data_IF_307634492366
#
_entry.id   IF_307634492366
#
_cell.length_a   1.000
_cell.length_b   1.000
_cell.length_c   1.000
_cell.angle_alpha   90.00
_cell.angle_beta   90.00
_cell.angle_gamma   90.00
#
_symmetry.space_group_name_H-M   'P 1'
#
loop_
_entity.id
_entity.type
_entity.pdbx_description
1 polymer ?
#
# COMPACT_ATOMS: atom_id res chain seq x y z
N UNK A 1 5.20 -25.70 -7.34
CA UNK A 1 5.60 -24.14 -7.19
C UNK A 1 4.98 -23.39 -5.98
N UNK A 2 5.76 -23.59 -4.67
CA UNK A 2 4.74 -23.20 -3.76
C UNK A 2 5.74 -21.52 -4.03
N UNK A 3 4.62 -20.30 -4.72
CA UNK A 3 5.06 -18.91 -4.59
C UNK A 3 4.95 -18.64 -2.44
N UNK A 4 6.26 -18.78 -2.11
CA UNK A 4 6.50 -18.33 -0.77
C UNK A 4 6.14 -16.78 -0.54
N UNK A 5 5.63 -16.44 0.11
CA UNK A 5 4.30 -15.27 0.34
C UNK A 5 5.21 -14.33 0.71
N UNK A 6 5.66 -13.12 -0.48
CA UNK A 6 6.11 -11.87 -0.45
C UNK A 6 5.45 -11.55 0.59
N UNK A 7 4.06 -11.45 0.96
CA UNK A 7 3.68 -10.32 2.28
C UNK A 7 4.08 -10.55 3.55
N UNK A 8 3.95 -9.74 4.20
CA UNK A 8 4.11 -9.87 5.31
C UNK A 8 3.09 -10.79 6.55
N UNK A 9 3.37 -11.47 7.49
CA UNK A 9 2.36 -12.15 8.12
C UNK A 9 1.94 -11.75 10.16
N UNK A 10 1.40 -11.32 10.02
CA UNK A 10 1.17 -11.14 11.55
C UNK A 10 -0.04 -11.48 11.97
N UNK A 11 0.02 -11.52 13.62
CA UNK A 11 -1.81 -11.77 14.14
C UNK A 11 -2.35 -10.20 14.65
N UNK A 12 -3.51 -10.68 14.75
CA UNK A 12 -4.17 -9.09 15.00
C UNK A 12 -3.65 -8.46 16.17
N UNK A 13 -3.53 -7.32 16.22
CA UNK A 13 -2.94 -6.32 17.08
C UNK A 13 -1.10 -5.95 16.96
N UNK A 14 -0.71 -7.24 16.27
CA UNK A 14 0.85 -7.03 16.43
C UNK A 14 1.56 -6.18 15.42
N UNK A 15 1.96 -5.01 15.51
CA UNK A 15 2.96 -4.00 15.06
C UNK A 15 3.66 -4.17 13.80
N UNK A 16 3.35 -3.84 12.53
CA UNK A 16 4.62 -3.73 11.67
C UNK A 16 5.84 -3.33 11.69
N UNK A 17 6.80 -3.61 12.10
CA UNK A 17 8.17 -3.32 12.61
C UNK A 17 8.41 -2.64 11.70
N UNK A 18 9.60 -1.71 11.07
CA UNK A 18 10.95 -0.81 9.99
C UNK A 18 11.25 -2.35 9.10
N UNK A 19 11.47 -3.66 10.09
CA UNK A 19 12.05 -4.68 9.03
C UNK A 19 10.95 -5.33 8.36
N UNK A 20 9.82 -5.14 8.90
CA UNK A 20 8.94 -5.48 8.26
C UNK A 20 8.54 -4.75 6.52
N UNK A 21 8.42 -3.92 6.70
CA UNK A 21 8.24 -2.91 6.10
C UNK A 21 9.57 -2.71 5.03
N UNK A 22 10.65 -2.76 5.50
CA UNK A 22 11.95 -2.37 4.64
C UNK A 22 12.36 -0.81 5.01
N UNK A 23 11.74 0.14 5.80
CA UNK A 23 11.55 1.49 6.46
C UNK A 23 12.90 1.83 5.32
N UNK A 24 13.90 1.43 5.32
CA UNK A 24 15.09 2.04 4.97
C UNK A 24 15.53 2.44 3.46
N UNK A 25 14.85 1.27 2.98
CA UNK A 25 14.81 1.50 1.24
C UNK A 25 13.58 2.36 1.33
N UNK A 26 11.87 2.07 1.53
CA UNK A 26 11.39 3.13 1.33
C UNK A 26 11.37 4.94 1.56
N UNK A 27 12.26 5.15 3.01
CA UNK A 27 12.59 6.14 3.50
C UNK A 27 13.82 6.85 1.95
N UNK A 28 14.51 6.11 1.25
CA UNK A 28 15.88 6.45 0.86
C UNK A 28 14.69 6.65 -0.36
N UNK A 29 13.67 5.92 -1.35
CA UNK A 29 13.62 6.51 -2.57
C UNK A 29 11.89 7.23 -2.10
N UNK A 30 11.50 7.92 -1.10
CA UNK A 30 10.47 8.88 -0.67
C UNK A 30 11.52 9.98 -0.59
N UNK A 31 13.01 10.43 -0.57
CA UNK A 31 13.97 11.37 -0.11
C UNK A 31 14.85 11.20 -0.78
N UNK A 32 15.43 10.68 -2.08
CA UNK A 32 16.09 10.80 -3.65
C UNK A 32 15.78 12.38 -3.67
N UNK A 33 16.21 13.12 -3.90
CA UNK A 33 15.89 14.66 -4.51
C UNK A 33 15.95 14.51 -6.35
N UNK A 34 16.70 13.50 -6.88
CA UNK A 34 16.78 13.42 -8.28
C UNK A 34 15.38 13.85 -9.03
N UNK A 35 15.27 14.99 -9.82
CA UNK A 35 13.78 14.94 -10.50
C UNK A 35 14.48 14.92 -11.77
N UNK A 36 14.43 13.60 -12.15
CA UNK A 36 14.56 12.98 -12.67
C UNK A 36 13.40 12.17 -14.02
N UNK A 37 12.03 11.87 -13.97
CA UNK A 37 11.20 11.51 -14.21
C UNK A 37 9.89 12.69 -14.92
N UNK A 38 9.60 12.06 -16.19
CA UNK A 38 8.24 13.12 -16.46
C UNK A 38 7.02 12.76 -15.96
N UNK A 39 6.57 13.63 -15.20
CA UNK A 39 5.34 13.36 -14.36
C UNK A 39 3.76 13.83 -15.91
N UNK A 40 3.12 13.06 -15.61
CA UNK A 40 1.82 12.77 -16.77
C UNK A 40 1.01 13.89 -16.82
N UNK A 41 1.34 14.22 -15.46
CA UNK A 41 -0.30 15.15 -15.05
C UNK A 41 0.57 16.55 -14.64
N UNK A 42 -0.29 17.31 -14.24
CA UNK A 42 0.07 18.56 -13.20
C UNK A 42 1.12 17.98 -12.53
N UNK A 43 2.07 18.79 -11.85
CA UNK A 43 2.42 18.18 -10.95
C UNK A 43 2.63 18.82 -9.49
N UNK A 44 2.58 18.56 -8.84
CA UNK A 44 2.19 18.76 -6.92
C UNK A 44 2.55 19.90 -7.11
N UNK A 45 3.30 20.89 -7.71
CA UNK A 45 3.39 22.61 -7.29
C UNK A 45 2.58 23.39 -8.27
N UNK A 46 1.98 22.27 -9.70
CA UNK A 46 1.30 22.95 -10.20
C UNK A 46 2.15 23.50 -11.67
N UNK A 47 3.09 22.67 -11.95
CA UNK A 47 3.71 22.33 -13.70
C UNK A 47 3.07 21.82 -14.40
N UNK A 48 3.19 22.15 -15.76
CA UNK A 48 2.78 21.50 -16.59
C UNK A 48 3.58 20.09 -16.48
N UNK A 49 2.30 19.02 -17.61
CA UNK A 49 2.39 18.18 -17.68
C UNK A 49 3.94 17.76 -18.48
N UNK A 50 4.44 17.09 -18.20
CA UNK A 50 5.53 16.45 -18.91
C UNK A 50 7.29 16.86 -17.63
N UNK A 51 6.69 17.80 -16.48
CA UNK A 51 7.67 18.43 -15.68
C UNK A 51 8.36 16.99 -15.21
N UNK A 52 10.03 17.21 -15.52
CA UNK A 52 10.85 16.25 -14.27
C UNK A 52 10.47 16.46 -12.97
N UNK A 53 10.64 15.47 -12.06
CA UNK A 53 10.01 14.95 -10.84
C UNK A 53 10.70 14.22 -10.08
N UNK A 54 11.11 14.31 -8.69
CA UNK A 54 11.41 13.19 -7.67
C UNK A 54 10.72 11.77 -8.37
N UNK A 55 10.76 10.67 -7.67
CA UNK A 55 10.34 9.63 -7.32
C UNK A 55 8.73 9.64 -6.38
N UNK A 56 9.82 10.68 -5.36
CA UNK A 56 8.56 10.84 -4.21
C UNK A 56 7.16 11.46 -4.84
N UNK A 57 7.45 12.43 -6.04
CA UNK A 57 6.54 13.14 -6.05
C UNK A 57 5.87 12.92 -7.53
N UNK A 58 5.96 12.21 -8.37
CA UNK A 58 5.73 11.41 -9.28
C UNK A 58 4.68 10.10 -8.52
N UNK A 59 4.95 9.25 -7.98
CA UNK A 59 4.28 8.39 -6.93
C UNK A 59 3.20 8.66 -6.26
N UNK A 60 3.08 9.96 -5.04
CA UNK A 60 2.53 11.08 -4.44
C UNK A 60 1.29 11.42 -5.66
N UNK A 61 1.49 12.11 -6.84
CA UNK A 61 0.69 12.67 -7.72
C UNK A 61 0.01 11.75 -8.46
N UNK A 62 0.89 10.95 -8.73
CA UNK A 62 -0.20 9.44 -9.83
C UNK A 62 -1.15 8.90 -8.30
N UNK A 63 -1.19 8.86 -7.60
CA UNK A 63 -2.01 8.54 -6.56
C UNK A 63 -3.33 9.80 -6.55
N UNK A 64 -2.82 10.89 -6.49
CA UNK A 64 -4.02 12.13 -6.07
C UNK A 64 -4.60 12.00 -7.48
N UNK A 65 -4.33 11.21 -8.69
CA UNK A 65 -4.65 11.81 -9.82
C UNK A 65 -5.76 10.65 -10.37
N UNK A 66 -5.82 9.38 -9.38
CA UNK A 66 -6.81 8.52 -9.11
C UNK A 66 -8.13 9.11 -9.10
N UNK A 67 -9.24 8.14 -9.85
CA UNK A 67 -10.46 8.20 -9.49
C UNK A 67 -11.01 7.49 -8.92
N UNK A 68 -10.46 6.83 -7.76
CA UNK A 68 -10.51 6.21 -6.81
C UNK A 68 -10.14 6.92 -5.63
N UNK A 69 -9.37 7.81 -5.91
CA UNK A 69 -8.54 8.88 -4.59
C UNK A 69 -9.46 9.38 -4.74
N UNK A 70 -10.63 9.82 -2.86
CA UNK A 70 -11.78 10.40 -2.47
C UNK A 70 -11.35 11.99 -2.29
N UNK A 71 -12.33 12.87 -2.67
CA UNK A 71 -11.66 14.33 -2.72
C UNK A 71 -10.93 14.93 -1.18
N UNK A 72 -11.84 14.30 0.07
CA UNK A 72 -10.98 14.65 1.35
C UNK A 72 -9.38 13.80 1.14
N UNK A 73 -9.13 12.76 0.67
CA UNK A 73 -8.14 12.15 0.73
C UNK A 73 -6.91 13.06 -0.30
N UNK A 74 -7.41 13.42 -1.39
CA UNK A 74 -6.94 14.10 -2.28
C UNK A 74 -6.04 15.35 -1.56
N UNK A 75 -7.17 16.41 -0.78
CA UNK A 75 -6.71 17.46 -0.04
C UNK A 75 -5.44 16.98 0.94
N UNK A 76 -6.33 15.99 2.10
CA UNK A 76 -4.86 16.10 2.57
C UNK A 76 -3.75 15.35 2.23
N UNK A 77 -3.34 14.49 1.02
CA UNK A 77 -1.85 14.30 0.16
C UNK A 77 -1.39 15.42 -0.38
N UNK A 78 -2.47 16.32 -0.82
CA UNK A 78 -1.94 17.95 -0.78
C UNK A 78 -1.27 18.45 0.55
N UNK A 79 -2.23 18.81 1.08
CA UNK A 79 -1.81 19.47 2.27
C UNK A 79 -0.99 19.29 3.36
N UNK A 80 -0.99 18.14 3.53
CA UNK A 80 -0.20 17.05 4.25
C UNK A 80 1.27 16.47 3.80
N UNK A 81 2.17 17.53 3.56
CA UNK A 81 3.61 16.25 3.19
C UNK A 81 4.04 15.32 3.58
N UNK A 82 3.44 15.55 4.47
CA UNK A 82 4.18 14.00 5.90
C UNK A 82 3.46 13.05 5.96
N UNK A 83 2.07 13.28 5.77
CA UNK A 83 0.67 12.28 5.34
C UNK A 83 1.15 11.53 4.17
N UNK A 84 1.30 12.31 3.21
CA UNK A 84 1.56 12.21 1.82
C UNK A 84 2.50 11.34 1.67
N UNK A 85 4.12 11.52 2.22
CA UNK A 85 4.87 9.98 2.65
C UNK A 85 3.98 9.05 2.94
N UNK A 86 4.37 9.08 4.08
CA UNK A 86 3.35 7.86 4.96
C UNK A 86 2.31 7.09 4.48
N UNK A 87 1.16 7.46 3.82
CA UNK A 87 0.36 7.24 3.21
C UNK A 87 0.69 6.23 1.42
N UNK A 88 1.94 6.94 0.53
CA UNK A 88 2.66 6.60 -0.12
C UNK A 88 3.47 5.35 -0.13
N UNK A 89 4.12 5.34 1.11
CA UNK A 89 4.83 4.13 1.28
C UNK A 89 4.19 3.28 1.79
N UNK A 90 2.99 3.47 2.38
CA UNK A 90 1.91 2.26 2.66
C UNK A 90 1.29 2.03 0.99
N UNK A 91 1.18 2.71 -0.18
CA UNK A 91 0.71 2.22 -1.10
C UNK A 91 1.89 1.65 -1.67
N UNK A 92 2.93 1.75 -2.07
CA UNK A 92 4.17 1.29 -2.41
C UNK A 92 4.31 -0.33 -1.82
N UNK A 93 3.46 -0.30 -0.77
CA UNK A 93 3.86 -1.81 -0.12
C UNK A 93 3.00 -2.59 -0.55
N UNK A 94 1.62 -1.84 -0.57
CA UNK A 94 0.32 -3.07 -1.45
C UNK A 94 0.59 -2.88 -2.36
N UNK A 95 1.33 -2.34 -3.59
CA UNK A 95 1.41 -2.23 -4.92
C UNK A 95 2.35 -3.42 -5.20
N UNK A 96 3.21 -3.75 -4.42
CA UNK A 96 4.53 -4.85 -4.73
C UNK A 96 4.14 -5.98 -3.93
N UNK A 97 3.07 -5.77 -3.36
CA UNK A 97 2.05 -7.29 -2.99
C UNK A 97 2.23 -7.42 -1.17
N UNK A 98 3.62 -6.61 -0.69
CA UNK A 98 4.10 -6.94 1.08
C UNK A 98 3.13 -6.91 2.03
N UNK A 99 2.40 -6.22 1.84
CA UNK A 99 0.93 -5.87 2.74
C UNK A 99 -0.32 -6.31 2.36
N UNK A 100 -1.02 -6.93 3.00
CA UNK A 100 -1.92 -8.02 2.13
C UNK A 100 -3.41 -7.04 2.34
N UNK A 101 -4.24 -7.35 2.13
CA UNK A 101 -5.58 -6.75 1.60
C UNK A 101 -6.28 -6.84 2.78
N UNK A 102 -6.47 -8.29 3.86
CA UNK A 102 -6.84 -8.49 5.25
C UNK A 102 -6.36 -7.40 6.34
N UNK A 103 -5.22 -6.80 6.10
CA UNK A 103 -4.89 -5.07 6.76
C UNK A 103 -5.47 -4.48 6.93
N UNK A 104 -5.73 -3.85 8.51
CA UNK A 104 -6.41 -2.27 8.11
C UNK A 104 -5.45 -1.84 9.12
N UNK A 105 -5.45 -0.51 9.47
CA UNK A 105 -4.41 0.57 9.96
C UNK A 105 -5.25 1.41 11.06
N UNK A 106 -6.43 0.84 11.40
CA UNK A 106 -7.45 1.58 12.60
C UNK A 106 -8.02 0.31 13.38
N UNK A 107 -7.68 0.27 14.81
CA UNK A 107 -7.97 0.11 15.68
C UNK A 107 -9.62 -0.08 15.79
N UNK A 108 -10.71 0.87 15.39
CA UNK A 108 -12.38 0.56 15.32
C UNK A 108 -12.70 -0.47 14.70
N UNK A 109 -11.57 -1.14 13.85
CA UNK A 109 -12.20 -2.02 12.70
C UNK A 109 -12.46 -3.53 13.43
N UNK A 110 -14.24 -3.87 12.90
CA UNK A 110 -14.50 -4.34 13.99
C UNK A 110 -15.06 -5.93 12.92
N UNK A 111 -14.54 -6.02 11.99
CA UNK A 111 -15.27 -7.23 10.87
C UNK A 111 -13.96 -8.38 11.45
N UNK A 112 -14.51 -9.46 11.30
CA UNK A 112 -13.83 -10.92 11.54
C UNK A 112 -13.13 -11.35 10.57
N UNK A 113 -13.05 -10.57 9.13
CA UNK A 113 -12.82 -10.91 8.42
C UNK A 113 -11.16 -9.89 8.15
N UNK A 114 -10.61 -9.51 8.77
CA UNK A 114 -9.84 -7.88 8.97
C UNK A 114 -8.84 -8.11 10.02
N UNK A 115 -7.53 -8.22 10.33
CA UNK A 115 -6.87 -7.92 11.32
C UNK A 115 -6.15 -6.64 11.09
N UNK A 116 -6.29 -5.77 12.43
CA UNK A 116 -5.65 -4.88 12.65
C UNK A 116 -4.19 -4.73 13.34
N UNK A 117 -3.47 -3.71 12.26
CA UNK A 117 -1.96 -3.49 12.60
C UNK A 117 -1.43 -2.57 12.51
N UNK A 118 -0.79 -1.92 14.04
CA UNK A 118 -0.41 -0.85 13.81
C UNK A 118 1.19 -0.80 12.97
N UNK A 119 0.96 0.48 12.36
CA UNK A 119 2.70 0.51 11.77
C UNK A 119 3.10 2.18 12.22
N UNK A 120 3.94 1.70 13.67
CA UNK A 120 4.53 2.59 14.25
C UNK A 120 5.51 3.71 13.82
N UNK A 121 5.66 3.33 12.50
CA UNK A 121 7.15 4.27 11.46
C UNK A 121 6.45 4.92 10.44
N UNK A 122 5.04 4.96 9.97
CA UNK A 122 4.30 5.37 9.07
C UNK A 122 3.01 6.05 9.70
N UNK A 123 2.91 6.05 10.81
CA UNK A 123 1.50 6.65 11.53
C UNK A 123 1.80 8.13 12.97
N UNK A 124 2.60 8.44 12.13
CA UNK A 124 3.49 9.62 13.32
C UNK A 124 2.41 10.91 12.73
N UNK A 125 1.80 10.95 12.00
CA UNK A 125 0.84 12.21 11.80
C UNK A 125 -0.66 11.48 12.14
N UNK A 126 -1.36 12.69 12.53
CA UNK A 126 -2.77 12.52 12.96
C UNK A 126 -3.87 11.98 11.83
N UNK A 127 -3.45 11.76 10.90
CA UNK A 127 -3.85 11.27 9.80
C UNK A 127 -4.43 9.46 9.71
N UNK A 128 -5.32 9.14 9.59
CA UNK A 128 -5.82 7.55 9.63
C UNK A 128 -5.43 6.38 8.36
N UNK A 129 -4.36 6.47 8.42
CA UNK A 129 -4.03 5.58 7.40
C UNK A 129 -4.72 4.85 6.57
N UNK A 130 -5.64 5.04 5.23
CA UNK A 130 -6.97 4.14 5.36
C UNK A 130 -6.74 2.48 5.22
N UNK A 131 -7.41 1.52 4.80
CA UNK A 131 -6.87 -0.17 4.96
C UNK A 131 -6.35 -0.40 3.59
N UNK A 132 -5.76 -1.46 3.33
CA UNK A 132 -5.11 -2.01 2.39
C UNK A 132 -6.31 -2.30 0.81
N UNK A 133 -7.53 -2.57 1.28
CA UNK A 133 -8.71 -2.48 0.41
C UNK A 133 -8.57 -1.12 -0.49
N UNK A 134 -8.79 -0.40 0.30
CA UNK A 134 -9.27 1.13 -0.10
C UNK A 134 -7.58 1.39 -0.54
N UNK A 135 -6.59 1.33 -0.71
CA UNK A 135 -5.47 1.84 -1.30
C UNK A 135 -5.27 1.14 -2.31
N UNK A 136 -5.29 -0.40 -2.36
CA UNK A 136 -5.50 -1.27 -3.75
C UNK A 136 -6.56 -0.71 -4.64
N UNK A 137 -7.82 -0.32 -4.54
CA UNK A 137 -8.56 0.10 -5.32
C UNK A 137 -8.43 1.50 -6.26
N UNK A 138 -7.18 2.20 -4.90
CA UNK A 138 -6.66 3.43 -5.63
C UNK A 138 -5.83 3.20 -7.11
N UNK A 139 -4.86 2.03 -6.27
CA UNK A 139 -3.80 1.49 -6.96
C UNK A 139 -4.45 0.94 -8.90
N UNK A 140 -5.36 0.01 -8.77
CA UNK A 140 -5.80 -0.98 -9.60
C UNK A 140 -6.08 0.73 -10.37
N UNK A 141 -6.78 1.43 -10.12
CA UNK A 141 -7.45 2.66 -11.09
C UNK A 141 -6.47 4.00 -11.37
N UNK A 142 -4.78 3.84 -11.37
CA UNK A 142 -3.93 4.64 -11.63
C UNK A 142 -2.94 4.20 -12.75
N UNK A 143 -3.84 4.44 -14.05
CA UNK A 143 -4.32 4.65 -15.38
C UNK A 143 -4.05 5.73 -16.07
N UNK A 144 -3.33 5.77 -16.98
CA UNK A 144 -3.30 6.63 -18.14
C UNK A 144 -4.20 6.91 -19.13
N UNK A 145 -4.86 8.09 -19.89
CA UNK A 145 -6.15 7.68 -20.93
C UNK A 145 -5.78 7.12 -21.76
N UNK A 146 -4.66 7.05 -22.35
CA UNK A 146 -4.16 6.14 -23.08
C UNK A 146 -4.01 4.39 -22.95
N UNK A 147 -4.51 4.24 -21.56
CA UNK A 147 -4.25 2.63 -21.41
C UNK A 147 -5.48 2.30 -20.81
N UNK A 148 -6.69 2.88 -21.05
CA UNK A 148 -7.82 2.82 -20.31
C UNK A 148 -8.26 1.19 -21.60
N UNK A 149 -7.59 1.72 -22.54
CA UNK A 149 -8.11 0.09 -23.94
C UNK A 149 -6.67 -0.92 -23.74
N UNK A 150 -5.97 -0.27 -23.56
CA UNK A 150 -4.42 -1.12 -23.75
C UNK A 150 -3.62 -0.85 -22.98
N UNK A 151 -3.82 -1.17 -21.66
CA UNK A 151 -2.96 -1.35 -20.29
C UNK A 151 -1.71 -2.10 -20.98
N UNK A 152 -0.74 -1.58 -20.45
CA UNK A 152 0.52 -2.59 -21.13
C UNK A 152 0.83 -3.26 -19.10
N UNK A 153 1.21 -5.09 -19.67
CA UNK A 153 1.18 -5.76 -18.57
C UNK A 153 2.35 -6.56 -18.46
N UNK A 154 3.38 -6.48 -19.58
CA UNK A 154 4.77 -7.26 -19.49
C UNK A 154 5.90 -5.92 -19.19
N UNK A 155 7.07 -6.03 -18.78
CA UNK A 155 8.35 -5.38 -18.88
C UNK A 155 8.73 -5.25 -20.28
N UNK A 156 8.88 -5.84 -21.01
CA UNK A 156 9.05 -5.52 -22.98
C UNK A 156 7.96 -4.74 -23.43
N UNK A 157 7.04 -4.78 -23.32
CA UNK A 157 5.71 -3.97 -23.95
C UNK A 157 6.14 -1.99 -23.13
N UNK A 158 6.47 -2.24 -22.11
CA UNK A 158 6.68 -0.98 -21.38
C UNK A 158 7.93 -0.37 -21.80
N UNK A 159 9.10 -1.27 -22.26
CA UNK A 159 9.54 -0.79 -22.57
C UNK A 159 9.83 -0.77 -24.01
N UNK A 160 8.99 -1.28 -24.92
CA UNK A 160 8.71 -0.93 -26.53
C UNK A 160 8.29 0.37 -26.39
N UNK A 161 7.28 0.68 -25.55
CA UNK A 161 6.39 2.16 -25.20
C UNK A 161 7.15 3.12 -25.16
N UNK A 162 8.07 3.39 -24.39
CA UNK A 162 8.97 4.22 -23.87
C UNK A 162 9.94 4.39 -25.31
N UNK A 163 10.71 3.37 -25.81
CA UNK A 163 11.39 3.76 -27.06
C UNK A 163 10.66 4.00 -28.36
N UNK A 164 9.71 3.78 -28.76
CA UNK A 164 8.61 4.62 -29.35
C UNK A 164 8.11 6.15 -29.22
N UNK A 165 8.60 6.35 -28.23
CA UNK A 165 8.64 7.84 -27.91
C UNK A 165 7.48 8.21 -27.17
N UNK A 166 6.63 7.14 -26.54
CA UNK A 166 5.41 7.58 -25.19
C UNK A 166 6.24 7.20 -24.10
N UNK A 167 6.40 8.43 -23.86
CA UNK A 167 7.47 9.00 -22.27
C UNK A 167 6.24 9.64 -21.61
N UNK A 168 6.03 9.94 -20.30
CA UNK A 168 5.79 7.86 -20.03
C UNK A 168 5.14 7.19 -20.63
N UNK A 169 5.36 5.45 -20.28
CA UNK A 169 5.16 4.97 -21.26
C UNK A 169 3.68 3.92 -20.82
N UNK A 170 3.63 3.92 -19.10
CA UNK A 170 2.69 3.59 -18.21
C UNK A 170 2.64 5.10 -17.08
N UNK A 171 1.93 4.59 -15.75
CA UNK A 171 1.67 5.28 -14.99
C UNK A 171 2.99 4.70 -13.85
N UNK A 172 3.57 5.02 -12.70
CA UNK A 172 5.09 4.38 -11.90
C UNK A 172 3.68 3.60 -11.40
N UNK A 173 3.13 3.84 -10.94
CA UNK A 173 2.35 2.58 -9.71
C UNK A 173 1.91 1.48 -10.68
N UNK A 174 1.69 1.64 -12.08
CA UNK A 174 1.42 0.31 -12.77
C UNK A 174 2.54 -0.75 -13.10
N UNK A 175 4.02 0.79 -13.91
CA UNK A 175 5.32 -0.04 -14.03
C UNK A 175 5.63 -0.68 -12.56
N UNK A 176 5.60 -0.19 -11.42
CA UNK A 176 6.05 -1.02 -10.36
C UNK A 176 4.83 -2.15 -10.00
N UNK A 177 3.60 -2.28 -10.47
CA UNK A 177 3.12 -3.63 -10.80
C UNK A 177 3.48 -4.52 -11.47
N UNK A 178 3.45 -4.19 -12.92
CA UNK A 178 4.03 -5.15 -13.50
C UNK A 178 5.66 -5.39 -13.50
N UNK A 179 6.35 -4.99 -12.56
CA UNK A 179 7.73 -5.67 -11.78
C UNK A 179 7.43 -6.59 -10.38
N UNK A 180 6.35 -6.20 -9.88
CA UNK A 180 6.30 -6.52 -8.65
C UNK A 180 5.43 -8.60 -9.14
N UNK A 181 4.89 -8.38 -10.30
CA UNK A 181 3.86 -9.42 -10.92
C UNK A 181 4.99 -9.92 -11.42
N UNK A 182 6.30 -9.99 -11.89
CA UNK A 182 6.77 -10.20 -13.34
C UNK A 182 8.43 -10.92 -12.44
N UNK A 183 8.64 -9.83 -11.06
CA UNK A 183 10.26 -10.74 -10.49
C UNK A 183 10.11 -12.09 -9.96
N UNK A 184 10.79 -13.01 -10.47
CA UNK A 184 10.85 -14.49 -10.51
C UNK A 184 11.46 -13.87 -8.69
N UNK A 185 11.08 -15.09 -8.12
CA UNK A 185 11.57 -15.02 -6.52
C UNK A 185 13.18 -14.71 -6.59
N UNK A 186 14.10 -14.45 -7.28
CA UNK A 186 15.41 -14.01 -7.20
C UNK A 186 15.31 -12.52 -6.62
N UNK A 187 15.55 -12.24 -5.49
CA UNK A 187 16.26 -11.14 -4.63
C UNK A 187 16.91 -9.70 -5.09
N UNK A 188 16.38 -9.73 -6.29
CA UNK A 188 16.70 -8.19 -6.95
C UNK A 188 15.63 -6.74 -6.14
N UNK A 189 14.92 -6.92 -5.65
CA UNK A 189 13.93 -5.73 -5.24
C UNK A 189 14.12 -5.88 -3.25
N UNK A 190 14.58 -7.12 -2.77
CA UNK A 190 14.33 -7.19 -1.55
C UNK A 190 15.81 -6.89 -1.02
N UNK A 191 16.96 -6.68 -1.48
CA UNK A 191 18.55 -6.83 -0.89
C UNK A 191 18.85 -5.70 -0.82
N UNK A 192 18.04 -4.80 -0.12
CA UNK A 192 18.95 -3.42 0.06
C UNK A 192 19.53 -2.29 -1.01
N UNK A 193 19.31 -2.77 -2.24
CA UNK A 193 19.44 -1.78 -3.26
C UNK A 193 18.29 -0.92 -3.33
N UNK A 194 18.11 0.22 -3.09
CA UNK A 194 16.91 1.23 -3.79
C UNK A 194 17.55 2.19 -4.85
N UNK A 195 18.80 2.22 -4.80
CA UNK A 195 19.65 2.56 -6.30
C UNK A 195 18.96 1.81 -7.67
N UNK A 196 19.16 0.54 -7.24
CA UNK A 196 18.77 -0.17 -8.35
C UNK A 196 17.31 -0.68 -8.82
N UNK A 197 16.05 -0.58 -8.02
CA UNK A 197 15.32 0.36 -7.57
C UNK A 197 14.35 1.10 -8.68
N UNK A 198 14.96 2.25 -8.35
CA UNK A 198 15.38 3.41 -9.06
C UNK A 198 15.61 3.64 -10.11
N UNK A 199 16.73 2.70 -10.64
CA UNK A 199 17.58 2.74 -11.93
C UNK A 199 16.39 1.59 -12.85
N UNK A 200 15.95 0.70 -12.22
CA UNK A 200 15.22 -0.06 -13.11
C UNK A 200 13.44 0.82 -13.27
N UNK A 201 12.87 1.83 -12.75
CA UNK A 201 12.18 2.92 -12.76
C UNK A 201 12.46 3.20 -13.62
N UNK A 202 13.58 4.22 -13.82
CA UNK A 202 13.93 5.18 -15.34
C UNK A 202 14.16 4.48 -16.36
N UNK A 203 14.86 3.36 -16.22
CA UNK A 203 15.18 2.39 -17.40
C UNK A 203 14.22 2.07 -18.31
N UNK A 204 12.97 1.97 -17.29
CA UNK A 204 11.82 1.60 -18.07
C UNK A 204 10.89 2.88 -18.10
N UNK A 205 11.12 3.65 -17.59
CA UNK A 205 9.83 4.67 -17.49
C UNK A 205 10.94 5.77 -18.58
N UNK A 206 11.95 6.05 -18.60
CA UNK A 206 12.59 7.72 -18.98
C UNK A 206 13.44 6.14 -20.31
N UNK A 207 13.00 5.49 -20.75
CA UNK A 207 14.51 5.02 -21.83
C UNK A 207 14.88 5.66 -22.91
N UNK A 208 14.71 6.79 -23.35
CA UNK A 208 15.43 7.61 -24.27
C UNK A 208 16.19 8.37 -23.54
N UNK A 209 16.45 8.64 -21.94
CA UNK A 209 17.42 9.82 -21.85
C UNK A 209 18.28 8.69 -20.58
N UNK A 210 19.61 9.02 -20.49
CA UNK A 210 20.11 8.87 -19.93
C UNK A 210 20.24 8.19 -18.46
N UNK A 211 20.58 6.99 -17.93
CA UNK A 211 19.85 6.78 -16.55
C UNK A 211 20.79 7.33 -15.18
N UNK A 212 20.35 8.18 -14.60
CA UNK A 212 21.14 8.83 -13.35
C UNK A 212 21.56 8.09 -12.72
N UNK A 213 20.87 7.07 -11.90
CA UNK A 213 21.10 6.22 -11.36
C UNK A 213 22.23 5.06 -11.63
N UNK A 214 22.61 5.12 -12.92
CA UNK A 214 23.98 4.57 -13.39
C UNK A 214 25.15 4.40 -12.46
N UNK A 215 25.48 3.17 -12.44
CA UNK A 215 27.19 3.00 -11.84
C UNK A 215 27.87 3.13 -12.80
N UNK A 216 29.72 2.55 -12.79
CA UNK A 216 30.89 1.85 -13.42
C UNK A 216 30.45 0.30 -14.12
N UNK A 217 29.62 -0.40 -13.55
CA UNK A 217 28.54 -1.83 -14.08
C UNK A 217 27.35 -1.81 -14.50
N UNK A 218 26.31 -0.82 -14.60
CA UNK A 218 25.78 -0.44 -15.36
C UNK A 218 25.91 0.08 -16.52
N UNK A 219 27.14 0.86 -16.55
CA UNK A 219 27.66 1.59 -17.30
C UNK A 219 28.27 0.88 -18.74
N UNK A 220 28.70 0.17 -18.07
CA UNK A 220 29.68 -1.32 -18.87
C UNK A 220 28.72 -2.47 -19.97
N UNK A 221 27.71 -2.59 -18.70
CA UNK A 221 26.33 -3.80 -19.49
C UNK A 221 25.51 -2.98 -19.52
N UNK A 222 24.93 -2.58 -20.93
CA UNK A 222 23.86 -1.83 -20.89
C UNK A 222 22.69 -2.93 -20.88
N UNK A 223 21.65 -2.72 -20.22
CA UNK A 223 20.06 -3.26 -19.44
C UNK A 223 20.72 -4.07 -18.54
N UNK A 224 21.42 -3.94 -17.71
CA UNK A 224 21.65 -4.02 -16.22
C UNK A 224 21.59 -3.24 -15.24
N UNK A 225 21.37 -4.02 -14.33
CA UNK A 225 21.20 -2.97 -13.12
C UNK A 225 22.38 -2.72 -12.71
N UNK A 226 22.62 -1.32 -11.46
CA UNK A 226 23.87 -0.98 -11.06
C UNK A 226 24.35 -2.33 -10.16
N UNK A 227 25.75 -2.37 -9.75
CA UNK A 227 26.48 -3.32 -8.71
C UNK A 227 25.27 -3.12 -7.38
N UNK A 228 24.88 -4.48 -7.18
CA UNK A 228 23.95 -4.72 -5.93
C UNK A 228 25.41 -4.53 -4.42
N UNK A 229 25.11 -3.83 -3.65
CA UNK A 229 25.73 -3.62 -2.42
C UNK A 229 25.17 -4.58 -1.57
N UNK A 230 25.55 -5.39 -1.43
CA UNK A 230 25.79 -6.85 -0.37
C UNK A 230 26.40 -5.72 1.19
N UNK A 231 25.07 -5.60 2.08
CA UNK A 231 25.50 -5.24 3.65
C UNK A 231 26.40 -6.58 4.20
N UNK A 232 27.09 -6.46 5.09
CA UNK A 232 27.70 -7.36 5.71
C UNK A 232 26.71 -7.28 7.22
N UNK A 233 26.87 -8.93 7.83
CA UNK A 233 25.37 -8.89 8.84
C UNK A 233 25.64 -8.07 9.72
N UNK A 234 26.33 -7.16 10.00
CA UNK A 234 26.58 -5.88 11.59
C UNK A 234 26.14 -5.18 10.43
N UNK A 235 26.28 -4.45 9.53
CA UNK A 235 25.27 -3.25 8.88
C UNK A 235 23.53 -3.81 8.48
N UNK A 236 23.60 -4.76 8.33
CA UNK A 236 22.13 -5.64 8.44
C UNK A 236 21.50 -5.44 9.16
N UNK A 237 22.20 -5.38 10.74
CA UNK A 237 21.26 -5.12 11.66
C UNK A 237 21.00 -3.79 12.14
N UNK A 238 21.71 -2.69 11.53
CA UNK A 238 21.41 -1.36 11.37
C UNK A 238 20.86 -0.60 10.95
N UNK A 239 20.23 -2.09 9.73
CA UNK A 239 19.10 -1.09 8.59
C UNK A 239 18.10 -1.69 9.45
N UNK A 240 16.74 -0.69 8.92
CA UNK A 240 15.53 -1.19 9.87
C UNK A 240 15.40 -1.37 11.13
N UNK A 241 16.08 -0.09 11.79
CA UNK A 241 15.85 -0.74 13.52
C UNK A 241 14.97 0.71 14.24
N UNK A 242 13.86 0.18 14.45
CA UNK A 242 12.75 0.51 15.20
C UNK A 242 13.20 1.12 16.59
N UNK A 243 12.86 2.95 16.04
CA UNK A 243 13.14 3.48 17.38
C UNK A 243 12.71 3.10 18.76
N UNK A 244 12.94 3.82 19.82
CA UNK A 244 11.84 3.36 21.19
C UNK A 244 11.32 3.77 21.38
N UNK A 245 10.69 5.15 20.72
CA UNK A 245 9.23 6.15 20.38
C UNK A 245 8.47 4.74 19.91
N UNK A 246 8.59 4.55 18.43
CA UNK A 246 7.70 3.09 17.66
C UNK A 246 7.54 2.31 18.64
N UNK A 247 8.72 1.73 19.01
CA UNK A 247 8.28 0.45 19.89
C UNK A 247 6.81 0.78 21.04
N UNK A 248 7.30 1.86 21.84
CA UNK A 248 6.55 2.51 22.57
C UNK A 248 5.25 2.45 22.32
N UNK A 249 5.00 3.30 21.26
CA UNK A 249 3.64 3.56 20.54
C UNK A 249 3.17 2.20 20.16
N UNK A 250 4.21 1.05 19.65
CA UNK A 250 3.34 0.39 18.76
C UNK A 250 2.78 -0.88 20.01
N UNK A 251 3.42 -1.00 20.84
CA UNK A 251 2.76 -1.48 22.37
C UNK A 251 1.83 -1.31 22.79
N UNK A 252 1.54 0.09 23.02
CA UNK A 252 0.22 0.67 23.45
C UNK A 252 -0.73 0.93 22.64
N UNK A 253 -0.44 1.13 21.24
CA UNK A 253 -1.89 0.80 20.29
C UNK A 253 -2.29 -1.19 20.09
N UNK A 254 -1.32 -1.92 19.99
CA UNK A 254 -1.58 -3.47 20.73
C UNK A 254 -2.70 -3.44 22.28
N UNK A 255 -2.24 -3.09 22.82
CA UNK A 255 -2.67 -2.91 24.19
C UNK A 255 -4.14 -2.38 23.89
N UNK A 256 -4.33 -1.30 23.27
CA UNK A 256 -5.60 -0.54 22.90
C UNK A 256 -6.17 -1.56 22.31
N UNK A 257 -5.95 -2.40 20.85
CA UNK A 257 -6.63 -2.98 20.42
C UNK A 257 -7.40 -4.28 21.43
N UNK A 258 -6.43 -4.97 21.76
CA UNK A 258 -6.95 -5.59 23.01
C UNK A 258 -8.00 -5.73 23.80
N UNK A 259 -7.83 -3.99 24.13
CA UNK A 259 -8.70 -3.36 25.14
C UNK A 259 -10.16 -3.38 24.77
N UNK A 260 -9.99 -3.03 23.03
CA UNK A 260 -11.40 -2.77 22.18
C UNK A 260 -11.93 -4.58 21.93
N UNK A 261 -11.13 -5.88 21.77
CA UNK A 261 -11.69 -6.71 21.96
C UNK A 261 -12.13 -7.67 23.02
N UNK A 262 -11.43 -7.46 24.36
CA UNK A 262 -12.21 -7.95 25.02
C UNK A 262 -13.73 -6.88 25.84
N UNK A 263 -13.63 -5.53 25.54
CA UNK A 263 -15.09 -4.85 25.68
C UNK A 263 -15.99 -5.82 24.94
N UNK A 264 -15.60 -5.58 23.47
CA UNK A 264 -16.72 -6.58 22.74
C UNK A 264 -17.19 -7.93 23.19
N UNK A 265 -16.49 -8.56 23.68
CA UNK A 265 -17.02 -10.23 23.79
C UNK A 265 -17.77 -9.95 24.88
N UNK A 266 -17.75 -8.96 26.02
CA UNK A 266 -18.38 -8.32 27.10
C UNK A 266 -20.17 -7.96 26.47
N UNK A 267 -19.78 -7.35 25.52
CA UNK A 267 -21.40 -6.72 25.19
C UNK A 267 -22.10 -7.50 24.36
N UNK A 268 -21.24 -8.50 23.48
CA UNK A 268 -21.70 -9.99 23.19
C UNK A 268 -22.21 -10.85 23.97
N UNK A 269 -21.57 -10.96 24.81
CA UNK A 269 -22.29 -12.32 26.35
C UNK A 269 -23.09 -11.26 26.92
N UNK A 270 -24.00 -9.79 27.07
CA UNK A 270 -24.93 -9.42 27.30
C UNK A 270 -26.18 -9.95 26.65
N UNK A 271 -26.77 -10.45 25.64
CA UNK A 271 -27.77 -11.04 25.12
C UNK A 271 -27.97 -12.16 25.36
N UNK A 272 -28.28 -12.54 26.58
CA UNK A 272 -29.06 -13.21 27.54
C UNK A 272 -30.36 -13.55 26.34
N UNK A 273 -30.31 -14.96 25.86
CA UNK A 273 -31.99 -14.94 25.15
C UNK A 273 -33.28 -15.21 26.50
N UNK A 274 -33.60 -14.11 26.55
CA UNK A 274 -34.99 -13.79 27.25
C UNK A 274 -36.14 -15.19 27.26
N UNK A 275 -35.72 -15.67 26.09
CA UNK A 275 -37.25 -16.54 25.56
C UNK A 275 -37.52 -17.52 26.02
N UNK A 276 -37.00 -18.62 27.01
CA UNK A 276 -37.68 -19.73 27.90
C UNK A 276 -38.13 -19.64 28.83
N UNK A 277 -38.45 -18.39 29.61
CA UNK A 277 -39.38 -18.81 30.85
C UNK A 277 -40.87 -17.73 30.79
N UNK A 278 -41.00 -18.20 29.35
CA UNK A 278 -42.84 -17.77 29.00
C UNK A 278 -43.75 -18.58 28.37
N UNK A 279 -43.31 -19.87 28.60
CA UNK A 279 -44.41 -21.44 28.37
C UNK A 279 -44.67 -21.82 29.22
N UNK A 280 -45.50 -21.61 30.03
CA UNK A 280 -46.50 -21.92 31.00
C UNK A 280 -47.31 -21.37 31.95
N UNK A 281 -48.57 -21.01 31.19
CA UNK A 281 -49.66 -20.63 31.74
C UNK A 281 -50.23 -19.50 30.95
N UNK A 282 -51.11 -20.07 29.91
CA UNK A 282 -52.68 -20.02 29.85
C UNK A 282 -52.93 -20.83 29.16
N UNK A 283 -53.81 -22.21 30.16
CA UNK A 283 -54.73 -22.95 29.75
C UNK A 283 -56.14 -22.21 29.71
N UNK A 284 -56.59 -22.02 28.51
CA UNK A 284 -58.32 -21.41 29.21
C UNK A 284 -59.29 -21.32 27.58
N UNK A 285 -60.20 -21.90 27.09
CA UNK A 285 -61.20 -22.14 26.75
C UNK A 285 -61.63 -20.70 25.67
N UNK A 286 -61.68 -20.83 24.78
CA UNK A 286 -63.15 -19.84 24.45
C UNK A 286 -63.24 -19.57 22.65
N UNK A 287 -64.14 -20.39 22.02
CA UNK A 287 -65.15 -20.41 20.44
C UNK A 287 -65.30 -19.04 20.11
N UNK A 288 -64.72 -18.50 18.32
CA UNK A 288 -65.29 -17.88 17.93
C UNK A 288 -65.58 -18.00 16.25
N UNK A 289 -66.60 -18.25 15.17
CA UNK A 289 -66.51 -18.72 13.99
C UNK A 289 -66.34 -16.99 12.94
N UNK A 290 -65.74 -17.35 11.64
CA UNK A 290 -66.41 -16.33 10.47
C UNK A 290 -64.75 -16.75 9.33
N UNK A 291 -65.56 -17.33 8.57
CA UNK A 291 -66.11 -17.31 7.03
C UNK A 291 -65.03 -16.53 6.06
N UNK A 292 -65.02 -17.40 4.96
CA UNK A 292 -63.85 -17.26 3.93
C UNK A 292 -64.94 -15.93 3.15
N UNK A 293 -64.42 -15.12 2.65
CA UNK A 293 -64.70 -15.28 0.98
C UNK A 293 -63.41 -14.48 0.24
N UNK A 294 -63.04 -15.05 -0.97
CA UNK A 294 -62.46 -14.25 -1.81
C UNK A 294 -63.35 -13.30 -3.07
N UNK A 295 -62.81 -12.37 -3.48
CA UNK A 295 -62.75 -12.12 -4.84
C UNK A 295 -61.11 -11.09 -4.89
#
# INVERSE_FOLDING_TARGET
NHRKTFAVKHQDGEPLTRADLQYDILYYLFTDPQAVFNDPFTTLHGDPAGTKVTFRDLYINTLIHSPRCSKISREKLHDNPHFADEFSKMALLSNVGRINTTMAFFPEMRTALRTYHPVPSLQKTDGNLQDAPRIKNILKSCLLPSELQNTPTTPPEVLNRSRSGSVPPTTIVNLIFIFASHASVSHSLCAGAPRAFLWLCHHYYESTSPNPFDDAQSRKNPGQIPALEFLSPEEAQLENVDTPEEKVWGEKMTAQRKLFMENKDKSDDGVVDYDETRREKVSGRGRGRGRARRT
#
